data_IF_310216023457
#
_entry.id   IF_310216023457
#
_cell.length_a   1.000
_cell.length_b   1.000
_cell.length_c   1.000
_cell.angle_alpha   90.00
_cell.angle_beta   90.00
_cell.angle_gamma   90.00
#
_symmetry.space_group_name_H-M   'P 1'
#
loop_
_entity.id
_entity.type
_entity.pdbx_description
1 polymer ?
#
# COMPACT_ATOMS: atom_id res chain seq x y z
N UNK A 1 -18.73 -27.52 14.85
CA UNK A 1 -18.19 -26.18 14.69
C UNK A 1 -16.77 -26.07 13.59
N UNK A 2 -15.82 -27.71 13.55
CA UNK A 2 -14.91 -27.75 12.63
C UNK A 2 -15.27 -27.54 11.21
N UNK A 3 -16.07 -27.68 11.11
CA UNK A 3 -16.34 -27.47 9.43
C UNK A 3 -16.52 -25.94 9.11
N UNK A 4 -17.36 -25.39 9.95
CA UNK A 4 -17.16 -24.26 10.04
C UNK A 4 -15.65 -22.83 9.92
N UNK A 5 -14.77 -23.69 10.76
CA UNK A 5 -13.61 -22.94 10.63
C UNK A 5 -13.18 -23.47 9.04
N UNK A 6 -13.37 -24.86 8.71
CA UNK A 6 -12.74 -25.59 7.29
C UNK A 6 -12.98 -24.55 5.97
N UNK A 7 -13.96 -24.11 6.07
CA UNK A 7 -14.75 -22.80 5.07
C UNK A 7 -14.26 -21.79 4.87
N UNK A 8 -13.76 -21.18 5.93
CA UNK A 8 -13.46 -19.77 6.71
C UNK A 8 -11.97 -19.95 5.87
N UNK A 9 -11.77 -21.07 5.84
CA UNK A 9 -10.04 -20.83 5.99
C UNK A 9 -10.08 -20.86 4.61
N UNK A 10 -10.19 -21.82 3.85
CA UNK A 10 -10.47 -22.01 2.31
C UNK A 10 -11.09 -20.66 1.62
N UNK A 11 -12.22 -20.20 2.03
CA UNK A 11 -12.68 -19.03 1.91
C UNK A 11 -11.09 -17.54 1.64
N UNK A 12 -10.54 -17.77 2.77
CA UNK A 12 -9.54 -16.81 3.19
C UNK A 12 -8.14 -17.07 2.44
N UNK A 13 -7.99 -18.44 2.01
CA UNK A 13 -6.87 -18.75 1.21
C UNK A 13 -7.51 -18.27 -0.49
N UNK A 14 -8.65 -18.69 -1.12
CA UNK A 14 -9.24 -18.30 -2.03
C UNK A 14 -9.16 -16.54 -2.79
N UNK A 15 -9.77 -15.95 -1.41
CA UNK A 15 -9.56 -14.32 -1.18
C UNK A 15 -8.16 -13.80 -1.46
N UNK A 16 -7.20 -14.56 -0.64
CA UNK A 16 -5.43 -14.00 -0.64
C UNK A 16 -5.15 -14.27 -1.84
N UNK A 17 -5.56 -15.73 -2.70
CA UNK A 17 -4.89 -15.88 -4.02
C UNK A 17 -5.35 -14.91 -5.22
N UNK A 18 -6.98 -14.79 -5.07
CA UNK A 18 -7.81 -13.33 -5.56
C UNK A 18 -7.12 -12.07 -6.17
N UNK A 19 -6.73 -12.05 -4.83
CA UNK A 19 -5.58 -10.47 -4.31
C UNK A 19 -4.51 -10.69 -4.98
N UNK A 20 -3.20 -11.61 -4.94
CA UNK A 20 -2.39 -11.92 -5.39
C UNK A 20 -2.29 -12.09 -7.25
N UNK A 21 -3.96 -12.07 -7.75
CA UNK A 21 -3.58 -12.23 -9.44
C UNK A 21 -4.08 -10.85 -9.99
N UNK A 22 -5.01 -10.06 -8.92
CA UNK A 22 -5.23 -8.62 -9.01
C UNK A 22 -3.65 -8.28 -9.15
N UNK A 23 -2.74 -8.33 -8.18
CA UNK A 23 -1.79 -7.44 -7.98
C UNK A 23 -1.03 -7.51 -8.99
N UNK A 24 -0.80 -9.17 -9.69
CA UNK A 24 -0.08 -9.27 -10.80
C UNK A 24 -0.46 -8.80 -12.31
N UNK A 25 -2.04 -8.78 -12.40
CA UNK A 25 -2.80 -8.10 -13.48
C UNK A 25 -2.25 -6.45 -13.65
N UNK A 26 -2.58 -5.83 -11.99
CA UNK A 26 -2.46 -4.52 -12.38
C UNK A 26 -0.89 -3.72 -12.24
N UNK A 27 0.03 -4.42 -11.98
CA UNK A 27 1.72 -4.41 -12.02
C UNK A 27 1.62 -4.56 -13.82
N UNK A 28 1.20 -5.39 -14.17
CA UNK A 28 1.23 -6.09 -15.38
C UNK A 28 0.61 -4.40 -16.22
N UNK A 29 -0.02 -4.10 -15.95
CA UNK A 29 -1.19 -2.81 -16.52
C UNK A 29 -0.16 -1.67 -16.71
N UNK A 30 0.65 -1.55 -15.58
CA UNK A 30 1.38 -0.22 -15.15
C UNK A 30 2.47 -0.45 -15.91
N UNK A 31 3.44 -1.50 -15.92
CA UNK A 31 4.57 -2.44 -16.77
C UNK A 31 4.48 -1.99 -18.48
N UNK A 32 3.58 -2.20 -18.86
CA UNK A 32 2.67 -2.68 -20.41
C UNK A 32 2.45 -1.04 -20.99
N UNK A 33 2.66 0.24 -20.04
CA UNK A 33 2.90 1.48 -20.57
C UNK A 33 3.86 2.15 -20.19
N UNK A 34 4.65 3.09 -20.84
CA UNK A 34 5.55 4.01 -19.99
C UNK A 34 5.02 5.07 -19.50
N UNK A 35 3.43 5.31 -20.28
CA UNK A 35 2.58 6.50 -20.17
C UNK A 35 1.89 6.24 -18.78
N UNK A 36 1.42 5.17 -18.42
CA UNK A 36 0.57 4.45 -17.25
C UNK A 36 1.65 4.49 -16.15
N UNK A 37 3.11 3.99 -16.13
CA UNK A 37 4.04 4.20 -15.04
C UNK A 37 4.64 5.55 -14.72
N UNK A 38 4.60 6.04 -16.17
CA UNK A 38 4.51 7.81 -15.43
C UNK A 38 3.21 8.67 -14.42
N UNK A 39 2.18 8.02 -14.94
CA UNK A 39 0.92 8.72 -14.78
C UNK A 39 0.75 8.36 -13.55
N UNK A 40 0.83 7.17 -13.25
CA UNK A 40 0.98 6.23 -11.50
C UNK A 40 2.51 7.10 -10.82
N UNK A 41 3.47 6.95 -11.11
CA UNK A 41 4.56 7.73 -10.33
C UNK A 41 3.85 9.59 -10.08
N UNK A 42 3.50 10.05 -11.04
CA UNK A 42 3.24 11.68 -11.04
C UNK A 42 2.24 11.70 -10.09
N UNK A 43 1.45 10.53 -9.74
CA UNK A 43 0.29 10.65 -8.88
C UNK A 43 1.13 10.36 -7.42
N UNK A 44 1.62 9.70 -7.12
CA UNK A 44 2.69 9.55 -5.70
C UNK A 44 3.38 10.43 -5.69
N UNK A 45 4.05 11.22 -6.26
CA UNK A 45 4.82 12.48 -6.28
C UNK A 45 3.90 13.53 -5.71
N UNK A 46 2.59 13.86 -5.92
CA UNK A 46 1.36 14.37 -5.88
C UNK A 46 1.36 14.37 -4.70
N UNK A 47 0.25 13.36 -3.92
CA UNK A 47 0.02 12.49 -2.81
C UNK A 47 1.15 13.22 -1.65
N UNK A 48 2.55 13.04 -2.06
CA UNK A 48 3.61 13.15 -0.92
C UNK A 48 3.92 14.72 -0.76
N UNK A 49 3.48 15.70 -2.12
CA UNK A 49 3.54 16.98 -1.65
C UNK A 49 2.38 17.53 -1.09
N UNK A 50 1.27 17.03 -1.19
CA UNK A 50 -0.09 17.36 -0.75
C UNK A 50 0.20 16.82 1.10
N UNK A 51 0.48 15.93 1.65
CA UNK A 51 0.88 15.36 2.80
C UNK A 51 2.18 16.52 3.68
N UNK A 52 2.66 16.49 2.95
CA UNK A 52 4.25 17.51 3.00
C UNK A 52 3.09 18.52 3.15
N UNK A 53 2.78 19.47 2.05
CA UNK A 53 2.09 20.71 2.40
C UNK A 53 1.38 20.65 3.79
N UNK A 54 0.38 19.87 3.93
CA UNK A 54 -0.72 19.88 5.30
C UNK A 54 0.60 19.37 6.29
N UNK A 55 1.40 18.94 6.35
CA UNK A 55 2.21 18.66 7.80
C UNK A 55 2.58 20.52 8.18
N UNK A 56 3.10 20.79 7.28
CA UNK A 56 3.97 22.09 7.24
C UNK A 56 2.69 23.30 7.67
N UNK A 57 1.96 23.28 6.78
CA UNK A 57 0.32 24.03 6.90
C UNK A 57 -0.62 24.02 8.20
N UNK A 58 -0.87 23.01 8.54
CA UNK A 58 -1.25 22.74 10.09
C UNK A 58 -0.51 23.71 11.54
N UNK A 59 0.69 23.71 12.07
CA UNK A 59 1.42 24.18 12.46
C UNK A 59 1.44 25.51 12.55
N UNK A 60 1.61 26.15 11.28
CA UNK A 60 1.34 27.31 10.90
C UNK A 60 0.17 28.37 11.09
N UNK A 61 -0.98 27.60 10.95
CA UNK A 61 -2.04 28.30 10.57
C UNK A 61 -2.59 28.21 12.29
N UNK A 62 -2.58 27.39 13.00
CA UNK A 62 -2.66 27.30 14.48
C UNK A 62 -2.39 28.00 15.19
N UNK A 63 -0.71 28.45 14.91
CA UNK A 63 0.15 29.67 15.07
C UNK A 63 -0.60 31.13 14.83
N UNK A 64 -1.06 31.22 13.60
CA UNK A 64 -2.06 32.57 12.94
C UNK A 64 -2.79 32.59 14.05
N UNK A 65 -3.87 31.75 14.32
CA UNK A 65 -5.27 32.11 15.04
C UNK A 65 -4.61 32.36 16.62
N UNK A 66 -3.34 32.10 16.85
CA UNK A 66 -2.88 32.32 18.50
C UNK A 66 -2.70 30.57 19.35
N UNK A 67 -3.26 29.77 18.98
CA UNK A 67 -4.16 28.30 19.28
C UNK A 67 -2.44 27.63 19.14
N UNK A 68 -1.19 28.05 18.59
CA UNK A 68 0.08 27.04 18.33
C UNK A 68 0.09 26.15 19.47
N UNK A 69 -0.11 26.55 20.90
CA UNK A 69 0.55 25.98 22.37
C UNK A 69 -0.36 25.13 22.78
N UNK A 70 -1.67 25.29 21.95
CA UNK A 70 -3.11 24.31 22.94
C UNK A 70 -3.06 23.21 22.77
N UNK A 71 -2.42 22.49 23.76
CA UNK A 71 -2.29 21.41 24.19
C UNK A 71 -1.38 20.40 23.23
N UNK A 72 -0.96 20.71 23.02
CA UNK A 72 0.28 20.70 21.89
C UNK A 72 -0.55 19.89 20.78
N UNK A 73 -1.51 20.21 20.31
CA UNK A 73 -2.22 19.31 19.33
C UNK A 73 -1.82 20.50 17.70
N UNK A 74 -0.86 20.98 17.69
CA UNK A 74 -0.46 21.48 16.60
C UNK A 74 0.63 20.37 15.82
N UNK A 75 1.53 20.15 16.92
CA UNK A 75 2.69 18.87 17.02
C UNK A 75 2.71 17.76 17.08
N UNK A 76 0.68 17.03 17.30
CA UNK A 76 0.32 15.84 17.25
C UNK A 76 0.25 15.41 15.91
N UNK A 77 -0.72 16.58 15.74
CA UNK A 77 -1.33 16.58 14.04
C UNK A 77 -0.16 16.36 13.29
N UNK A 78 1.10 17.03 13.18
CA UNK A 78 1.95 17.12 11.89
C UNK A 78 2.56 16.05 12.28
N UNK A 79 3.41 15.16 13.75
CA UNK A 79 4.12 14.12 13.79
C UNK A 79 2.67 12.83 13.38
N UNK A 80 1.70 12.65 13.31
CA UNK A 80 0.37 11.99 12.31
C UNK A 80 1.07 12.33 10.91
N UNK A 81 0.93 13.49 10.41
CA UNK A 81 0.61 13.60 9.32
C UNK A 81 2.57 13.36 8.71
N UNK A 82 3.41 13.93 9.09
CA UNK A 82 4.73 13.17 8.47
C UNK A 82 5.26 11.51 9.12
N UNK A 83 4.24 11.20 10.22
CA UNK A 83 3.91 9.46 9.99
C UNK A 83 3.89 8.94 8.60
N UNK A 84 2.17 9.18 8.74
CA UNK A 84 1.60 8.83 7.00
C UNK A 84 2.83 9.30 5.77
N UNK A 85 3.29 10.51 5.78
CA UNK A 85 4.13 10.90 4.68
C UNK A 85 5.43 9.89 4.06
N UNK A 86 5.90 9.01 5.09
CA UNK A 86 6.87 8.72 5.53
C UNK A 86 6.06 7.00 5.41
N UNK A 87 4.68 6.38 5.66
CA UNK A 87 4.46 5.13 5.15
C UNK A 87 3.80 5.54 4.25
N UNK A 88 3.82 5.99 3.05
CA UNK A 88 3.15 6.54 1.76
C UNK A 88 4.62 6.63 1.22
N UNK A 89 5.47 7.10 1.52
CA UNK A 89 6.65 7.16 0.87
C UNK A 89 7.46 6.23 0.30
N UNK A 90 7.43 4.94 1.18
CA UNK A 90 7.82 4.01 1.56
C UNK A 90 6.88 2.93 1.28
N UNK A 91 6.02 3.30 0.85
CA UNK A 91 4.80 2.20 -0.05
C UNK A 91 5.14 2.57 -1.25
N UNK A 92 5.14 3.39 -2.08
CA UNK A 92 5.88 4.21 -2.97
C UNK A 92 7.16 3.57 -3.76
N UNK A 93 7.92 3.95 -3.25
CA UNK A 93 9.17 3.46 -3.17
C UNK A 93 9.45 2.01 -3.65
N UNK A 94 8.72 1.04 -2.84
CA UNK A 94 8.74 -0.11 -2.63
C UNK A 94 7.95 -0.69 -3.78
N UNK A 95 6.99 -0.25 -4.53
CA UNK A 95 6.06 -0.17 -5.97
C UNK A 95 7.10 0.41 -6.78
N UNK A 96 7.69 1.54 -6.65
CA UNK A 96 9.24 1.64 -7.70
C UNK A 96 9.84 0.54 -8.13
N UNK A 97 10.52 0.13 -7.02
CA UNK A 97 11.36 -1.07 -6.79
C UNK A 97 11.04 -2.66 -7.52
N UNK A 98 9.06 -2.62 -7.04
CA UNK A 98 8.94 -4.09 -7.74
C UNK A 98 8.49 -3.80 -9.13
N UNK A 99 8.23 -2.57 -9.64
CA UNK A 99 8.36 -2.21 -11.01
C UNK A 99 9.83 -2.05 -11.98
N UNK A 100 11.19 -1.73 -11.20
CA UNK A 100 12.23 -1.99 -11.78
C UNK A 100 12.60 -3.30 -11.97
N UNK A 101 11.86 -4.29 -10.87
CA UNK A 101 12.60 -5.45 -11.02
C UNK A 101 11.33 -6.70 -11.28
N UNK A 102 10.63 -6.04 -12.22
CA UNK A 102 8.99 -6.49 -12.51
C UNK A 102 9.16 -8.19 -12.52
N UNK A 103 10.10 -9.10 -13.40
CA UNK A 103 10.83 -9.87 -13.37
C UNK A 103 10.66 -10.91 -12.02
N UNK A 104 11.52 -10.60 -11.03
CA UNK A 104 11.98 -10.88 -9.02
C UNK A 104 9.85 -10.49 -8.62
N UNK A 105 9.86 -9.58 -8.83
CA UNK A 105 8.29 -8.82 -8.34
C UNK A 105 7.22 -9.71 -8.92
N UNK A 106 7.24 -10.51 -9.68
CA UNK A 106 6.39 -11.43 -10.52
C UNK A 106 6.34 -12.87 -10.16
N UNK A 107 7.83 -13.46 -10.10
CA UNK A 107 8.83 -14.85 -9.69
C UNK A 107 8.08 -14.57 -7.96
N UNK A 108 8.55 -13.70 -7.32
CA UNK A 108 8.07 -13.80 -5.85
C UNK A 108 5.95 -14.19 -5.56
N UNK A 109 5.42 -12.83 -6.32
CA UNK A 109 4.45 -13.17 -6.22
C UNK A 109 3.73 -14.82 -6.39
N UNK A 110 4.43 -15.07 -7.72
CA UNK A 110 3.79 -16.58 -8.20
C UNK A 110 4.01 -17.73 -7.07
N UNK A 111 5.23 -17.50 -7.05
CA UNK A 111 5.50 -18.71 -5.82
C UNK A 111 4.93 -18.79 -4.54
N UNK A 112 4.80 -17.09 -4.41
CA UNK A 112 3.56 -16.84 -3.06
C UNK A 112 2.01 -17.66 -3.44
N UNK A 113 1.78 -17.55 -4.91
CA UNK A 113 0.19 -17.84 -5.12
C UNK A 113 0.43 -19.83 -4.97
N UNK A 114 1.83 -20.05 -5.25
CA UNK A 114 1.71 -21.69 -5.45
C UNK A 114 1.98 -22.22 -4.06
N UNK A 115 2.07 -21.34 -3.10
CA UNK A 115 2.39 -21.98 -1.66
C UNK A 115 0.81 -22.16 -1.30
N UNK A 116 0.54 -20.93 -1.68
CA UNK A 116 -0.90 -20.92 -1.06
C UNK A 116 -1.86 -21.82 -1.59
N UNK A 117 -2.19 -21.64 -3.01
CA UNK A 117 -2.71 -23.00 -3.83
C UNK A 117 -2.42 -24.47 -3.59
N UNK A 118 -1.10 -24.80 -3.51
CA UNK A 118 -0.92 -26.04 -2.37
C UNK A 118 -1.49 -26.71 -1.48
N UNK A 119 -1.26 -25.36 -0.26
CA UNK A 119 -1.99 -25.59 1.12
C UNK A 119 -3.86 -25.82 1.13
N UNK A 120 -4.13 -24.76 0.02
CA UNK A 120 -6.01 -24.86 -0.31
C UNK A 120 -5.73 -26.38 -0.85
N UNK A 121 -5.53 -26.86 -2.07
CA UNK A 121 -5.38 -28.54 -1.93
C UNK A 121 -5.54 -29.34 -1.04
N UNK A 122 -4.39 -29.10 -0.24
CA UNK A 122 -4.35 -30.20 0.72
C UNK A 122 -5.31 -30.13 1.85
N UNK A 123 -6.52 -28.57 1.96
CA UNK A 123 -7.56 -28.41 2.73
C UNK A 123 -8.53 -29.35 1.79
N UNK A 124 -8.90 -28.75 0.93
CA UNK A 124 -10.12 -29.51 -0.26
C UNK A 124 -10.10 -30.93 -0.37
N UNK A 125 -8.83 -31.88 0.37
CA UNK A 125 -9.10 -33.05 0.28
C UNK A 125 -9.03 -33.35 1.37
#
# INVERSE_FOLDING_TARGET
MLLYTKSRELKAYKDDIDLIDFEIEHLGKIRKSSVEMSRSSFKGIFAMFFLFGLANLIPLAFDLVGLGNLFRIPQITSLILWSAFVGVAYRWWKRYDNLKNYQEAIAKLESQRLVKETKLKKFST
#
